data_IF_926979705217
#
_entry.id   IF_926979705217
#
_cell.length_a   1.000
_cell.length_b   1.000
_cell.length_c   1.000
_cell.angle_alpha   90.00
_cell.angle_beta   90.00
_cell.angle_gamma   90.00
#
_symmetry.space_group_name_H-M   'P 1'
#
loop_
_entity.id
_entity.type
_entity.pdbx_description
1 polymer ?
#
# COMPACT_ATOMS: atom_id res chain seq x y z
N UNK A 1 5.17 -4.14 -5.12
CA UNK A 1 4.18 -4.17 -5.83
C UNK A 1 4.28 -5.52 -6.10
N UNK A 2 3.70 -6.91 -5.62
CA UNK A 2 3.36 -8.24 -5.73
C UNK A 2 2.53 -8.22 -7.29
N UNK A 3 2.59 -8.53 -8.11
CA UNK A 3 1.79 -8.39 -9.69
C UNK A 3 1.05 -9.78 -9.00
N UNK A 4 -0.17 -9.71 -8.71
CA UNK A 4 -1.18 -11.33 -9.64
C UNK A 4 -1.38 -10.79 -10.84
N UNK A 5 -0.49 -11.46 -11.91
CA UNK A 5 -0.95 -11.86 -13.15
C UNK A 5 -0.79 -12.97 -13.53
N UNK A 6 -2.66 -13.07 -14.27
CA UNK A 6 -3.23 -13.95 -15.12
C UNK A 6 -3.37 -15.84 -15.77
N UNK A 7 -4.22 -15.47 -16.11
CA UNK A 7 -5.02 -17.02 -16.08
C UNK A 7 -4.36 -18.60 -16.93
N UNK A 8 -4.29 -19.74 -15.70
CA UNK A 8 -4.56 -20.95 -16.21
C UNK A 8 -4.18 -21.87 -15.38
N UNK A 9 -3.31 -21.35 -14.15
CA UNK A 9 -2.44 -22.22 -13.36
C UNK A 9 -2.34 -21.80 -11.67
N UNK A 10 -3.48 -21.23 -11.34
CA UNK A 10 -4.02 -20.13 -9.94
C UNK A 10 -4.14 -20.94 -9.01
N UNK A 11 -4.40 -22.56 -8.62
CA UNK A 11 -3.70 -22.91 -7.45
C UNK A 11 -2.28 -22.85 -6.87
N UNK A 12 -1.98 -22.69 -7.64
CA UNK A 12 -0.15 -23.30 -7.65
C UNK A 12 0.40 -21.49 -7.45
N UNK A 13 -0.05 -20.72 -7.46
CA UNK A 13 0.43 -19.37 -7.49
C UNK A 13 -0.14 -18.34 -6.77
N UNK A 14 -1.01 -18.24 -5.99
CA UNK A 14 -1.05 -17.47 -4.92
C UNK A 14 -0.51 -18.37 -3.83
N UNK A 15 -0.16 -19.60 -3.67
CA UNK A 15 0.02 -20.06 -2.76
C UNK A 15 1.58 -20.11 -2.44
N UNK A 16 2.31 -19.68 -4.01
CA UNK A 16 3.73 -19.43 -3.93
C UNK A 16 3.85 -17.86 -3.68
N UNK A 17 2.88 -17.02 -4.06
CA UNK A 17 2.86 -15.74 -3.39
C UNK A 17 2.69 -15.48 -2.02
N UNK A 18 1.60 -16.02 -1.14
CA UNK A 18 1.75 -16.25 0.17
C UNK A 18 2.89 -16.64 1.03
N UNK A 19 3.57 -17.67 0.49
CA UNK A 19 5.19 -18.11 1.08
C UNK A 19 6.28 -16.89 0.57
N UNK A 20 6.01 -15.87 -0.34
CA UNK A 20 6.73 -15.01 -0.68
C UNK A 20 6.91 -13.95 0.75
N UNK A 21 5.61 -13.39 1.16
CA UNK A 21 5.32 -12.71 2.33
C UNK A 21 6.09 -12.99 3.47
N UNK A 22 6.21 -13.80 3.67
CA UNK A 22 7.10 -14.41 5.05
C UNK A 22 8.43 -14.19 4.79
N UNK A 23 8.91 -15.15 3.41
CA UNK A 23 10.51 -14.91 3.23
C UNK A 23 10.50 -13.45 2.75
N UNK A 24 9.91 -11.89 1.84
CA UNK A 24 10.04 -10.76 2.10
C UNK A 24 10.26 -10.28 3.33
N UNK A 25 9.51 -10.54 4.21
CA UNK A 25 9.96 -10.11 5.80
C UNK A 25 11.34 -10.40 6.24
N UNK A 26 11.17 -11.51 6.52
CA UNK A 26 12.33 -11.93 7.28
C UNK A 26 13.95 -11.89 6.20
N UNK A 27 13.57 -11.08 5.45
CA UNK A 27 14.79 -11.13 4.51
C UNK A 27 15.98 -10.09 5.21
N UNK A 28 17.23 -10.03 5.06
CA UNK A 28 17.88 -9.06 5.60
C UNK A 28 17.88 -8.10 4.61
N UNK A 29 17.22 -7.22 4.12
CA UNK A 29 16.99 -6.50 3.39
C UNK A 29 16.15 -5.65 4.06
N UNK A 30 15.49 -5.92 4.93
CA UNK A 30 14.19 -5.00 5.51
C UNK A 30 14.95 -4.70 6.83
N UNK A 31 15.57 -5.69 7.29
CA UNK A 31 15.95 -5.20 8.87
C UNK A 31 15.32 -4.21 9.99
N UNK A 32 13.90 -4.51 9.74
CA UNK A 32 13.33 -2.95 10.39
C UNK A 32 11.63 -3.78 10.56
N UNK A 33 11.17 -3.64 11.61
CA UNK A 33 9.33 -3.84 11.51
C UNK A 33 8.65 -2.92 10.56
N UNK A 34 8.66 -4.07 9.70
CA UNK A 34 6.92 -3.21 8.92
C UNK A 34 5.83 -4.11 8.48
N UNK A 35 4.61 -3.48 8.04
CA UNK A 35 3.46 -4.47 7.88
C UNK A 35 3.21 -4.54 6.39
N UNK A 36 2.53 -5.38 6.45
CA UNK A 36 2.66 -5.56 4.39
C UNK A 36 0.76 -5.24 4.20
N UNK A 37 0.69 -4.37 3.22
CA UNK A 37 -1.09 -3.97 2.92
C UNK A 37 -0.64 -4.74 1.92
N UNK A 38 -2.48 -5.08 1.93
CA UNK A 38 -2.62 -5.44 0.30
C UNK A 38 -3.05 -4.34 -0.42
N UNK A 39 -3.03 -4.59 -1.87
CA UNK A 39 -3.46 -3.94 -2.68
C UNK A 39 -5.33 -4.02 -2.65
N UNK A 40 -5.83 -2.76 -2.73
CA UNK A 40 -7.48 -2.36 -2.47
C UNK A 40 -8.19 -3.02 -3.65
N UNK A 41 -9.46 -4.32 -2.93
CA UNK A 41 -10.18 -5.19 -3.50
C UNK A 41 -9.56 -6.31 -3.69
N UNK A 42 -7.82 -6.32 -3.73
CA UNK A 42 -7.24 -7.27 -3.93
C UNK A 42 -7.58 -8.63 -3.22
N UNK A 43 -8.21 -8.40 -2.03
CA UNK A 43 -8.41 -10.04 -1.05
C UNK A 43 -9.69 -10.42 -1.40
N UNK A 44 -10.81 -9.46 -1.76
CA UNK A 44 -12.05 -9.75 -2.27
C UNK A 44 -11.84 -10.39 -3.54
N UNK A 45 -11.02 -10.14 -4.68
CA UNK A 45 -10.69 -10.66 -6.09
C UNK A 45 -10.32 -12.22 -5.52
N UNK A 46 -9.10 -12.72 -4.41
CA UNK A 46 -9.12 -14.60 -3.92
C UNK A 46 -9.95 -14.65 -4.61
N UNK A 47 -11.14 -14.69 -3.94
CA UNK A 47 -12.61 -15.61 -3.65
C UNK A 47 -13.73 -15.41 -4.93
N UNK A 48 -14.00 -13.84 -5.48
CA UNK A 48 -15.13 -13.72 -5.94
C UNK A 48 -14.71 -13.36 -7.27
N UNK A 49 -13.89 -13.10 -8.19
CA UNK A 49 -13.18 -13.10 -9.44
C UNK A 49 -12.27 -14.06 -9.70
N UNK A 50 -11.32 -14.65 -8.93
CA UNK A 50 -10.51 -15.82 -9.19
C UNK A 50 -10.93 -17.10 -8.39
N UNK A 51 -11.97 -17.29 -7.73
CA UNK A 51 -12.11 -18.71 -7.21
C UNK A 51 -11.39 -19.53 -6.43
N UNK A 52 -10.07 -19.40 -6.07
CA UNK A 52 -9.32 -19.69 -5.51
C UNK A 52 -9.30 -20.03 -3.72
N UNK A 53 -10.44 -19.58 -3.11
CA UNK A 53 -11.13 -19.91 -2.35
C UNK A 53 -12.65 -19.99 -2.51
N UNK A 54 -13.29 -21.49 -1.84
CA UNK A 54 -14.77 -21.37 -2.25
C UNK A 54 -15.18 -20.58 -1.37
N UNK A 55 -15.45 -20.44 -0.17
CA UNK A 55 -16.21 -19.81 0.73
C UNK A 55 -15.24 -18.25 0.91
N UNK A 56 -15.96 -17.35 1.66
CA UNK A 56 -15.78 -15.95 1.65
C UNK A 56 -14.81 -15.73 2.75
N UNK A 57 -15.26 -17.07 3.30
CA UNK A 57 -14.41 -16.75 5.17
C UNK A 57 -13.06 -17.23 5.00
N UNK A 58 -12.48 -18.52 3.58
CA UNK A 58 -11.16 -18.63 3.80
C UNK A 58 -10.47 -17.65 3.14
N UNK A 59 -10.44 -16.82 3.07
CA UNK A 59 -9.98 -15.70 2.22
C UNK A 59 -9.07 -14.92 3.57
N UNK A 60 -9.42 -15.20 4.42
CA UNK A 60 -8.56 -14.98 5.48
C UNK A 60 -7.16 -15.60 5.85
N UNK A 61 -6.96 -16.27 5.16
CA UNK A 61 -5.65 -17.31 5.08
C UNK A 61 -4.08 -16.33 4.47
N UNK A 62 -5.02 -15.08 4.32
CA UNK A 62 -4.09 -13.93 3.63
C UNK A 62 -3.60 -13.94 4.65
N UNK A 63 -3.89 -13.57 6.27
CA UNK A 63 -3.52 -13.09 7.73
C UNK A 63 -2.13 -14.30 7.90
N UNK A 64 -2.33 -15.95 7.58
CA UNK A 64 -1.80 -16.69 7.46
C UNK A 64 0.20 -16.86 6.98
N UNK A 65 -0.32 -15.80 5.76
CA UNK A 65 0.90 -16.00 4.73
C UNK A 65 1.64 -14.67 4.87
N UNK A 66 0.57 -13.73 5.92
CA UNK A 66 1.92 -12.73 6.85
C UNK A 66 1.40 -11.63 6.12
N UNK A 67 0.32 -10.87 5.58
CA UNK A 67 -0.57 -9.97 5.27
C UNK A 67 -0.84 -9.30 6.78
N UNK A 68 -0.93 -8.10 6.61
CA UNK A 68 -0.99 -7.54 8.20
C UNK A 68 -2.22 -6.70 7.84
N UNK A 69 -2.30 -6.03 6.76
CA UNK A 69 -3.35 -4.74 6.52
C UNK A 69 -4.69 -5.21 4.93
N UNK A 70 -6.00 -5.40 5.36
CA UNK A 70 -6.47 -5.32 4.46
C UNK A 70 -7.05 -3.84 3.78
N UNK A 71 -6.70 -3.54 2.45
CA UNK A 71 -7.35 -2.56 1.67
C UNK A 71 -8.38 -3.01 1.48
N UNK A 72 -9.55 -2.71 2.16
CA UNK A 72 -10.92 -3.39 1.86
C UNK A 72 -11.59 -3.92 3.10
N UNK A 73 -12.82 -4.98 2.80
CA UNK A 73 -13.96 -5.02 4.08
C UNK A 73 -13.81 -6.66 4.52
N UNK A 74 -13.15 -7.40 3.40
CA UNK A 74 -12.97 -9.29 3.97
C UNK A 74 -12.63 -9.19 5.12
N UNK A 75 -11.81 -8.62 5.83
CA UNK A 75 -11.13 -8.82 6.98
C UNK A 75 -11.92 -8.40 8.22
N UNK A 76 -12.41 -7.44 7.88
CA UNK A 76 -13.49 -6.89 8.84
C UNK A 76 -14.44 -7.29 8.88
N UNK A 77 -15.37 -8.40 8.06
CA UNK A 77 -16.37 -8.99 7.68
C UNK A 77 -16.42 -10.73 7.99
N UNK A 78 -14.82 -10.77 8.06
CA UNK A 78 -14.86 -12.46 8.00
C UNK A 78 -13.82 -12.94 9.16
N UNK A 79 -13.11 -12.43 9.67
CA UNK A 79 -11.76 -12.83 10.72
C UNK A 79 -12.71 -13.35 11.98
N UNK A 80 -13.96 -12.71 12.37
CA UNK A 80 -14.46 -13.12 13.41
C UNK A 80 -14.98 -14.24 13.19
N UNK A 81 -15.65 -15.06 12.10
CA UNK A 81 -16.26 -16.11 11.97
C UNK A 81 -15.06 -17.17 11.59
N UNK A 82 -14.24 -16.85 10.60
CA UNK A 82 -12.82 -17.75 10.64
C UNK A 82 -12.33 -17.60 11.80
N UNK A 83 -12.04 -17.49 13.01
CA UNK A 83 -11.67 -17.28 14.63
C UNK A 83 -13.04 -18.81 14.89
N UNK A 84 -14.17 -17.67 14.85
CA UNK A 84 -15.15 -19.32 16.02
C UNK A 84 -15.41 -20.43 15.66
N UNK A 85 -14.54 -20.68 13.94
CA UNK A 85 -14.44 -21.90 13.14
C UNK A 85 -12.94 -22.30 13.38
N UNK A 86 -12.30 -21.94 14.11
CA UNK A 86 -10.81 -22.19 14.31
C UNK A 86 -10.41 -22.19 12.82
N UNK A 87 -10.68 -21.48 12.11
CA UNK A 87 -9.59 -21.17 10.97
C UNK A 87 -8.83 -20.06 11.11
N UNK A 88 -8.76 -19.71 11.77
CA UNK A 88 -7.69 -18.69 12.34
C UNK A 88 -7.25 -18.60 13.57
N UNK A 89 -6.10 -18.81 13.54
CA UNK A 89 -5.55 -18.28 15.24
C UNK A 89 -5.57 -16.54 15.76
N UNK A 90 -5.84 -16.27 16.83
CA UNK A 90 -5.57 -15.25 17.26
C UNK A 90 -4.55 -14.91 17.12
N UNK A 91 -3.02 -15.84 17.41
CA UNK A 91 -2.01 -15.25 16.92
C UNK A 91 -1.45 -14.58 15.56
N UNK A 92 -2.17 -15.10 14.78
CA UNK A 92 -2.30 -14.49 13.48
C UNK A 92 -1.99 -12.86 13.10
N UNK A 93 -3.49 -12.62 14.21
CA UNK A 93 -4.08 -11.30 14.19
C UNK A 93 -3.35 -10.81 14.86
N UNK A 94 -2.58 -11.08 16.19
CA UNK A 94 -1.77 -10.54 17.13
C UNK A 94 -0.64 -10.01 16.55
N UNK A 95 0.12 -10.95 15.76
CA UNK A 95 1.16 -10.25 14.87
C UNK A 95 1.18 -9.18 13.63
N UNK A 96 -0.01 -8.92 12.94
CA UNK A 96 -0.80 -8.39 12.18
C UNK A 96 -0.59 -6.91 13.06
N UNK A 97 -1.26 -6.77 13.72
CA UNK A 97 -1.41 -5.71 14.79
C UNK A 97 -0.32 -5.12 15.47
N UNK A 98 0.53 -6.14 15.85
CA UNK A 98 2.15 -5.71 16.76
C UNK A 98 3.05 -5.18 15.18
N UNK A 99 2.96 -5.86 13.85
CA UNK A 99 3.57 -4.91 13.43
C UNK A 99 2.79 -4.02 12.78
N UNK A 100 2.15 -3.43 12.57
CA UNK A 100 1.34 -2.13 12.08
C UNK A 100 1.17 -1.38 13.27
N UNK A 101 0.87 -1.53 14.51
CA UNK A 101 1.65 -0.47 15.66
C UNK A 101 2.76 -0.56 15.94
N UNK A 102 3.93 -1.21 15.55
CA UNK A 102 5.45 -1.22 15.47
C UNK A 102 5.61 0.25 14.50
N UNK A 103 4.78 0.12 13.62
CA UNK A 103 5.57 1.32 12.40
C UNK A 103 4.76 2.58 13.01
N UNK A 104 3.15 2.71 13.50
CA UNK A 104 2.72 3.71 14.19
C UNK A 104 3.18 4.24 15.24
N UNK A 105 4.06 3.67 15.82
CA UNK A 105 4.94 4.02 17.37
C UNK A 105 6.12 4.39 16.68
N UNK A 106 7.10 4.23 15.83
CA UNK A 106 8.27 4.47 15.27
C UNK A 106 7.93 6.13 14.87
N UNK A 107 6.84 6.31 14.05
CA UNK A 107 6.08 7.15 13.09
C UNK A 107 6.30 8.79 14.03
N UNK A 108 5.87 8.30 15.56
CA UNK A 108 5.48 9.22 17.05
C UNK A 108 3.84 8.95 16.82
N UNK A 109 2.99 8.49 16.15
CA UNK A 109 1.74 8.70 16.22
C UNK A 109 0.94 8.39 17.62
N UNK A 110 1.74 7.76 18.60
CA UNK A 110 1.03 7.34 19.38
C UNK A 110 2.03 7.81 20.83
N UNK A 111 2.84 9.03 20.44
CA UNK A 111 3.55 9.91 21.62
C UNK A 111 3.20 11.48 22.07
N UNK A 112 1.80 11.26 22.05
CA UNK A 112 0.82 12.29 22.48
C UNK A 112 1.09 13.36 21.59
N UNK A 113 1.30 14.72 21.87
CA UNK A 113 0.69 16.07 21.06
C UNK A 113 1.54 15.95 19.17
N UNK A 114 0.74 15.63 18.74
CA UNK A 114 1.37 15.53 17.31
C UNK A 114 1.93 16.55 16.49
N UNK A 115 1.72 17.64 17.44
CA UNK A 115 2.95 19.29 16.70
C UNK A 115 4.05 18.82 17.18
N UNK A 116 4.04 18.16 18.23
CA UNK A 116 5.34 17.98 19.09
C UNK A 116 6.14 17.37 18.81
N UNK A 117 5.70 16.04 17.60
CA UNK A 117 6.45 15.09 16.95
C UNK A 117 7.17 15.61 15.98
N UNK A 118 8.08 14.90 15.66
CA UNK A 118 9.65 14.91 14.06
C UNK A 118 8.65 15.97 12.89
N UNK A 119 7.40 15.40 12.60
CA UNK A 119 6.51 15.97 11.08
C UNK A 119 5.40 16.76 11.87
N UNK A 120 5.67 17.23 12.92
CA UNK A 120 4.42 18.41 13.39
C UNK A 120 4.35 19.80 12.98
N UNK A 121 5.53 20.03 12.60
CA UNK A 121 5.96 21.38 12.35
C UNK A 121 5.57 21.53 11.03
N UNK A 122 5.17 20.89 9.76
CA UNK A 122 4.56 20.95 8.85
C UNK A 122 2.87 21.49 8.31
N UNK A 123 3.37 22.60 7.98
CA UNK A 123 2.03 23.66 7.77
C UNK A 123 1.94 23.35 5.97
N UNK A 124 0.47 23.63 6.12
CA UNK A 124 -0.84 23.58 5.14
C UNK A 124 0.31 24.41 3.97
N UNK A 125 0.93 25.76 4.11
CA UNK A 125 1.50 26.00 3.43
C UNK A 125 2.69 25.99 2.01
N UNK A 126 3.24 24.69 2.80
CA UNK A 126 4.43 24.24 2.29
C UNK A 126 3.70 23.16 1.07
N UNK A 127 2.20 22.65 1.18
CA UNK A 127 1.51 22.26 -0.32
C UNK A 127 1.70 22.86 -0.69
N UNK A 128 2.63 22.41 -2.07
CA UNK A 128 2.54 23.30 -3.72
C UNK A 128 2.91 24.79 -3.61
N UNK A 129 4.43 24.70 -2.28
CA UNK A 129 5.42 25.71 -2.60
C UNK A 129 5.77 25.96 -3.77
N UNK A 130 6.57 27.21 -4.33
CA UNK A 130 7.01 27.16 -5.52
C UNK A 130 8.15 26.32 -5.79
N UNK A 131 8.58 25.90 -4.73
CA UNK A 131 9.88 24.74 -4.70
C UNK A 131 9.56 23.58 -5.07
N UNK A 132 8.15 23.20 -4.33
CA UNK A 132 7.63 21.96 -4.89
C UNK A 132 6.95 21.96 -6.05
N UNK A 133 6.57 23.01 -6.50
CA UNK A 133 6.36 23.01 -8.06
C UNK A 133 7.56 22.98 -9.19
N UNK A 134 8.35 23.79 -8.87
CA UNK A 134 9.65 23.24 -9.37
C UNK A 134 10.30 22.50 -9.42
N UNK A 135 9.91 21.63 -8.41
CA UNK A 135 11.01 20.31 -8.17
C UNK A 135 10.13 19.16 -8.91
N UNK A 136 9.03 19.70 -9.11
CA UNK A 136 7.52 18.62 -10.39
C UNK A 136 8.30 19.05 -11.19
N UNK A 137 8.05 20.37 -11.77
CA UNK A 137 8.51 20.74 -13.41
C UNK A 137 10.17 20.14 -13.69
N UNK A 138 10.81 20.07 -12.53
CA UNK A 138 12.27 19.63 -12.94
C UNK A 138 12.24 17.83 -13.21
N UNK A 139 11.69 17.31 -12.45
CA UNK A 139 11.23 15.99 -12.46
C UNK A 139 10.47 15.53 -13.71
N UNK A 140 9.75 16.25 -14.23
CA UNK A 140 8.97 16.16 -15.66
C UNK A 140 9.73 16.24 -16.80
N UNK A 141 10.76 17.48 -16.78
CA UNK A 141 11.57 17.77 -17.65
C UNK A 141 12.85 16.48 -17.90
N UNK A 142 13.41 15.83 -16.57
CA UNK A 142 14.27 14.64 -16.47
C UNK A 142 13.80 13.83 -17.03
N UNK A 143 11.93 13.58 -16.42
CA UNK A 143 11.42 12.21 -16.94
C UNK A 143 10.84 12.11 -18.93
N UNK A 144 10.62 13.14 -19.61
CA UNK A 144 10.55 13.26 -20.84
C UNK A 144 11.89 12.36 -22.00
N UNK A 145 11.55 11.26 -22.25
CA UNK A 145 12.59 10.51 -23.23
C UNK A 145 12.32 10.89 -24.71
N UNK A 146 12.75 12.20 -25.40
CA UNK A 146 12.00 12.29 -26.61
C UNK A 146 12.71 11.56 -27.95
N UNK A 147 11.44 10.82 -28.20
CA UNK A 147 11.33 9.60 -29.22
C UNK A 147 11.11 10.18 -30.53
N UNK A 148 12.14 9.72 -32.01
CA UNK A 148 12.58 10.54 -32.92
C UNK A 148 11.21 11.56 -34.14
N UNK A 149 10.34 11.57 -33.51
CA UNK A 149 8.89 12.33 -34.50
C UNK A 149 8.57 13.30 -33.26
N UNK A 150 9.02 13.81 -32.09
CA UNK A 150 8.02 14.61 -31.38
C UNK A 150 8.83 15.91 -31.29
N UNK A 151 9.85 15.98 -31.73
CA UNK A 151 10.67 17.22 -31.33
C UNK A 151 10.24 18.63 -31.36
N UNK A 152 9.24 18.90 -32.48
CA UNK A 152 8.06 20.47 -32.21
C UNK A 152 7.26 19.96 -31.12
N UNK A 153 6.77 19.13 -30.70
CA UNK A 153 5.54 19.43 -29.96
C UNK A 153 5.58 19.33 -28.11
N UNK A 154 6.83 19.07 -27.79
CA UNK A 154 7.24 18.57 -26.72
C UNK A 154 7.74 20.48 -25.71
N UNK A 155 8.17 21.47 -27.15
CA UNK A 155 8.53 22.75 -26.48
C UNK A 155 7.46 24.11 -25.89
N UNK A 156 6.45 23.26 -26.32
CA UNK A 156 4.87 24.02 -26.37
C UNK A 156 4.40 23.60 -25.02
N UNK A 157 4.56 22.37 -24.46
CA UNK A 157 4.42 21.70 -23.02
C UNK A 157 5.42 22.04 -21.80
N UNK A 158 6.35 22.31 -21.74
CA UNK A 158 7.28 22.94 -21.00
C UNK A 158 7.41 24.31 -20.56
N UNK A 159 6.54 25.21 -20.88
CA UNK A 159 6.36 26.58 -20.97
C UNK A 159 4.86 26.84 -20.45
N UNK A 160 4.40 25.92 -19.80
CA UNK A 160 2.93 26.12 -19.20
C UNK A 160 3.11 26.66 -17.56
N UNK A 161 2.94 27.47 -16.77
CA UNK A 161 3.16 27.93 -15.22
C UNK A 161 1.74 26.45 -14.36
N UNK A 162 2.76 26.20 -13.96
CA UNK A 162 1.95 25.40 -12.96
C UNK A 162 1.24 25.81 -11.90
N UNK A 163 0.09 27.13 -12.19
CA UNK A 163 -0.55 28.23 -11.45
C UNK A 163 -1.58 27.51 -11.17
N UNK A 164 -2.36 26.40 -10.86
CA UNK A 164 -3.48 26.16 -10.33
C UNK A 164 -3.12 24.87 -9.19
N UNK A 165 -3.01 25.07 -8.23
CA UNK A 165 -2.78 23.82 -6.81
C UNK A 165 -4.08 24.14 -6.25
N UNK A 166 -5.11 23.49 -6.63
CA UNK A 166 -6.78 23.31 -6.24
C UNK A 166 -6.44 22.48 -4.58
N UNK A 167 -6.11 22.87 -3.48
CA UNK A 167 -5.62 21.91 -2.23
C UNK A 167 -7.50 21.87 -1.85
N UNK A 168 -8.14 21.13 -2.31
CA UNK A 168 -9.61 21.27 -1.04
C UNK A 168 -9.00 20.44 -0.40
N UNK A 169 -9.16 21.31 0.77
CA UNK A 169 -9.18 21.20 2.72
C UNK A 169 -9.71 19.78 2.37
N UNK A 170 -9.21 18.82 2.59
CA UNK A 170 -10.01 17.14 3.35
C UNK A 170 -10.49 17.96 4.75
N UNK A 171 -11.51 18.02 5.34
CA UNK A 171 -12.63 18.49 6.14
C UNK A 171 -12.57 17.20 6.77
#
# INVERSE_FOLDING_TARGET
MVFLGNKAGYGRYISTTFQDLHTTRTSNWLNMMVYIVSDCDAVAIIHDDQGYVKEPEDVVDVLKAGMDLNCGSYLLEYTKSAVAHKNLSTTEIDRALHNLFSVRMRLGLLNGDPKKQAFGDIVPNVVCSKEHQQLALEAERSGLVPMRILLDITLSFLSTPLDNCHFRRAM
#
